data_IF_872201853377
#
_entry.id   IF_872201853377
#
_cell.length_a   1.000
_cell.length_b   1.000
_cell.length_c   1.000
_cell.angle_alpha   90.00
_cell.angle_beta   90.00
_cell.angle_gamma   90.00
#
_symmetry.space_group_name_H-M   'P 1'
#
loop_
_entity.id
_entity.type
_entity.pdbx_description
1 polymer ?
#
# COMPACT_ATOMS: atom_id res chain seq x y z
N UNK A 1 20.82 6.84 -4.37
CA UNK A 1 21.21 6.99 -5.74
C UNK A 1 20.62 6.29 -6.41
N UNK A 2 20.00 6.92 -8.24
CA UNK A 2 19.10 6.15 -8.57
C UNK A 2 20.00 5.45 -9.49
N UNK A 3 19.45 4.34 -10.36
CA UNK A 3 20.21 3.61 -10.99
C UNK A 3 20.06 4.09 -12.52
N UNK A 4 19.21 4.90 -12.94
CA UNK A 4 19.09 5.42 -13.75
C UNK A 4 19.00 7.10 -14.00
N UNK A 5 19.78 7.99 -14.76
CA UNK A 5 19.76 9.21 -14.65
C UNK A 5 18.44 9.78 -15.52
N UNK A 6 17.89 11.40 -15.18
CA UNK A 6 16.82 11.72 -15.51
C UNK A 6 16.50 11.96 -17.10
N UNK A 7 17.75 11.66 -17.67
CA UNK A 7 17.46 11.83 -19.21
C UNK A 7 17.11 10.66 -20.19
N UNK A 8 16.59 9.84 -19.23
CA UNK A 8 15.93 7.95 -20.13
C UNK A 8 14.64 7.97 -19.49
N UNK A 9 14.01 8.67 -19.47
CA UNK A 9 12.38 9.24 -18.97
C UNK A 9 11.76 7.72 -19.76
N UNK A 10 12.03 7.66 -21.00
CA UNK A 10 11.30 6.12 -21.42
C UNK A 10 11.77 5.03 -21.26
N UNK A 11 12.80 5.05 -20.88
CA UNK A 11 13.71 3.61 -20.29
C UNK A 11 12.72 3.48 -19.00
N UNK A 12 13.20 4.33 -18.28
CA UNK A 12 12.57 4.47 -16.57
C UNK A 12 10.86 3.98 -16.92
N UNK A 13 10.06 4.69 -17.89
CA UNK A 13 8.87 4.21 -17.50
C UNK A 13 8.50 2.59 -18.11
N UNK A 14 8.85 2.39 -19.49
CA UNK A 14 9.37 0.82 -19.54
C UNK A 14 10.04 -0.11 -18.46
N UNK A 15 10.73 0.64 -17.56
CA UNK A 15 11.48 -0.20 -16.30
C UNK A 15 10.17 -0.23 -15.18
N UNK A 16 9.67 1.02 -14.88
CA UNK A 16 8.35 1.30 -14.02
C UNK A 16 7.57 0.02 -14.48
N UNK A 17 7.10 0.26 -15.51
CA UNK A 17 6.14 -0.77 -16.17
C UNK A 17 6.51 -2.71 -15.97
N UNK A 18 7.35 -2.76 -16.18
CA UNK A 18 7.51 -3.96 -16.18
C UNK A 18 7.90 -4.66 -15.05
N UNK A 19 8.21 -3.18 -13.73
CA UNK A 19 8.30 -3.88 -12.02
C UNK A 19 6.92 -3.79 -11.63
N UNK A 20 5.82 -3.23 -12.33
CA UNK A 20 4.64 -3.14 -12.09
C UNK A 20 3.99 -4.51 -12.12
N UNK A 21 4.06 -5.08 -12.99
CA UNK A 21 3.92 -6.66 -13.61
C UNK A 21 4.55 -7.36 -12.53
N UNK A 22 5.67 -7.27 -11.97
CA UNK A 22 6.72 -8.53 -11.41
C UNK A 22 6.32 -8.20 -10.07
N UNK A 23 5.80 -7.22 -9.85
CA UNK A 23 5.24 -6.79 -8.14
C UNK A 23 3.70 -7.80 -7.96
N UNK A 24 3.02 -7.62 -8.65
CA UNK A 24 1.81 -7.91 -8.90
C UNK A 24 1.98 -9.60 -8.65
N UNK A 25 2.87 -10.25 -9.57
CA UNK A 25 2.90 -11.39 -9.76
C UNK A 25 3.66 -12.08 -8.57
N UNK A 26 4.16 -11.48 -7.67
CA UNK A 26 4.68 -11.34 -6.33
C UNK A 26 3.48 -11.28 -4.87
N UNK A 27 3.04 -10.19 -5.38
CA UNK A 27 1.53 -9.49 -4.46
C UNK A 27 0.52 -10.92 -4.88
N UNK A 28 -0.09 -11.67 -5.46
CA UNK A 28 -1.16 -12.78 -6.15
C UNK A 28 -0.14 -13.58 -5.08
N UNK A 29 1.19 -14.66 -4.89
CA UNK A 29 1.92 -15.11 -4.33
C UNK A 29 1.47 -15.02 -2.73
N UNK A 30 2.17 -13.85 -2.16
CA UNK A 30 1.68 -13.23 -0.98
C UNK A 30 0.21 -13.48 -0.75
N UNK A 31 -0.43 -12.96 -1.48
CA UNK A 31 -1.65 -13.03 -0.94
C UNK A 31 -2.44 -14.73 -1.06
N UNK A 32 -1.71 -15.75 -1.72
CA UNK A 32 -2.22 -16.91 -1.42
C UNK A 32 -1.55 -17.56 -0.04
N UNK A 33 -0.43 -17.38 0.20
CA UNK A 33 -0.09 -17.14 1.69
C UNK A 33 -0.91 -16.87 3.09
N UNK A 34 -1.00 -15.53 2.50
CA UNK A 34 -2.28 -14.87 3.57
C UNK A 34 -3.20 -15.32 3.76
N UNK A 35 -3.91 -16.26 2.63
CA UNK A 35 -5.08 -17.17 2.82
C UNK A 35 -4.84 -18.15 3.47
N UNK A 36 -3.47 -18.24 3.57
CA UNK A 36 -3.46 -19.61 4.34
C UNK A 36 -3.04 -19.45 5.71
N UNK A 37 -1.99 -18.05 6.06
CA UNK A 37 -1.73 -18.21 7.28
C UNK A 37 -2.60 -16.99 8.07
N UNK A 38 -3.08 -16.25 7.61
CA UNK A 38 -3.68 -15.54 8.55
C UNK A 38 -2.56 -13.71 8.73
N UNK A 39 -3.25 -13.44 9.34
CA UNK A 39 -2.14 -12.26 9.99
C UNK A 39 -0.90 -12.42 10.16
N UNK A 40 -0.11 -13.60 10.16
CA UNK A 40 0.85 -13.56 10.66
C UNK A 40 2.09 -13.87 9.39
N UNK A 41 1.68 -13.46 7.77
CA UNK A 41 1.82 -13.75 6.80
C UNK A 41 2.00 -12.45 6.59
N UNK A 42 1.20 -11.16 7.34
CA UNK A 42 1.29 -9.78 6.99
C UNK A 42 2.74 -9.09 8.11
N UNK A 43 4.38 -9.10 7.50
CA UNK A 43 5.16 -9.07 7.83
C UNK A 43 6.03 -7.95 7.63
N UNK A 44 7.42 -7.21 7.87
CA UNK A 44 8.16 -6.63 7.22
C UNK A 44 9.08 -7.08 6.16
N UNK A 45 9.35 -8.40 5.98
CA UNK A 45 9.70 -9.26 4.88
C UNK A 45 8.98 -9.54 3.57
N UNK A 46 7.74 -9.27 3.81
CA UNK A 46 6.98 -9.22 2.79
C UNK A 46 6.51 -7.95 2.23
N UNK A 47 6.87 -6.85 3.07
CA UNK A 47 6.49 -5.36 2.83
C UNK A 47 8.23 -5.09 2.03
N UNK A 48 9.14 -5.46 2.50
CA UNK A 48 10.75 -5.57 2.00
C UNK A 48 10.48 -5.74 0.37
N UNK A 49 10.12 -7.25 0.50
CA UNK A 49 10.33 -7.51 -1.24
C UNK A 49 9.02 -6.84 -2.09
N UNK A 50 8.11 -6.89 -1.58
CA UNK A 50 6.81 -5.75 -2.23
C UNK A 50 7.68 -4.56 -3.25
N UNK A 51 8.40 -3.34 -2.15
CA UNK A 51 9.10 -2.82 -2.21
C UNK A 51 10.25 -2.57 -2.87
N UNK A 52 10.92 -3.98 -2.56
CA UNK A 52 12.45 -4.37 -3.79
C UNK A 52 11.87 -4.28 -5.30
N UNK A 53 10.90 -5.62 -5.27
CA UNK A 53 10.69 -5.99 -6.92
C UNK A 53 10.16 -4.00 -7.52
N UNK A 54 8.94 -3.28 -6.74
CA UNK A 54 8.72 -2.22 -6.63
C UNK A 54 9.71 -1.41 -7.87
N UNK A 55 11.05 -1.03 -6.96
CA UNK A 55 11.94 -0.31 -7.94
C UNK A 55 12.76 -0.57 -7.84
N UNK A 56 12.79 -2.45 -8.26
CA UNK A 56 14.23 -2.75 -9.16
C UNK A 56 14.70 -2.07 -10.55
N UNK A 57 16.22 -1.95 -10.57
CA UNK A 57 16.72 -1.19 -11.76
C UNK A 57 16.70 0.34 -11.39
N UNK A 58 15.80 0.56 -10.82
CA UNK A 58 15.18 2.38 -10.44
C UNK A 58 16.25 2.70 -9.45
N UNK A 59 16.08 2.19 -7.75
CA UNK A 59 16.48 2.58 -6.56
C UNK A 59 17.58 1.21 -6.14
N UNK A 60 18.82 1.45 -6.18
CA UNK A 60 20.16 0.68 -5.07
C UNK A 60 19.62 -0.01 -4.00
N UNK A 61 18.39 1.00 -3.02
CA UNK A 61 17.87 1.15 -1.84
C UNK A 61 16.42 0.43 -1.80
N UNK A 62 15.90 -0.40 -2.81
CA UNK A 62 14.99 -1.16 -2.47
C UNK A 62 14.94 -2.40 -1.29
N UNK A 63 13.55 -2.87 -0.93
CA UNK A 63 13.77 -3.64 0.10
C UNK A 63 13.98 -3.26 1.66
N UNK A 64 14.39 -2.13 1.85
CA UNK A 64 14.88 -1.58 3.31
C UNK A 64 14.76 -0.38 3.56
N UNK A 65 14.52 0.12 5.13
CA UNK A 65 13.92 1.21 5.13
C UNK A 65 15.33 2.23 5.41
N UNK A 66 14.70 3.34 5.16
CA UNK A 66 15.61 4.62 4.37
C UNK A 66 16.12 4.99 6.47
N UNK A 67 17.36 5.16 5.70
CA UNK A 67 18.53 5.19 7.08
C UNK A 67 18.70 7.14 7.08
N UNK A 68 18.37 7.60 5.91
CA UNK A 68 18.37 9.10 5.99
C UNK A 68 16.93 10.07 5.77
N UNK A 69 17.11 11.09 5.80
CA UNK A 69 15.77 12.24 5.51
C UNK A 69 15.06 11.90 3.72
N UNK A 70 13.80 12.25 3.72
CA UNK A 70 13.03 12.12 2.71
C UNK A 70 12.15 13.70 2.99
N UNK A 71 11.89 13.83 1.51
CA UNK A 71 11.19 15.19 1.36
C UNK A 71 9.83 14.61 0.46
N UNK A 72 8.42 14.36 1.20
CA UNK A 72 7.28 14.06 0.61
C UNK A 72 6.25 15.17 0.65
N UNK A 73 6.52 16.11 -0.90
CA UNK A 73 5.67 17.39 -0.67
C UNK A 73 5.82 18.21 0.94
N UNK A 74 4.37 18.48 0.81
CA UNK A 74 4.11 18.80 2.73
C UNK A 74 4.37 18.35 3.78
N UNK A 75 3.99 16.58 3.04
CA UNK A 75 4.10 15.94 4.30
C UNK A 75 5.06 15.68 5.18
N UNK A 76 5.38 15.58 6.40
CA UNK A 76 6.68 15.52 6.86
C UNK A 76 6.81 14.42 7.90
N UNK A 77 7.06 13.02 7.19
CA UNK A 77 7.46 11.73 7.76
C UNK A 77 8.04 12.05 9.03
N UNK A 78 8.15 10.47 9.34
CA UNK A 78 8.90 10.35 10.86
C UNK A 78 10.25 10.31 10.59
N UNK A 79 11.54 10.95 11.97
CA UNK A 79 12.61 11.12 11.80
C UNK A 79 12.92 9.57 11.23
N UNK A 80 14.21 9.25 10.37
CA UNK A 80 14.80 7.83 9.63
C UNK A 80 15.05 6.89 10.82
N UNK A 81 15.41 7.71 11.85
CA UNK A 81 15.81 6.85 13.15
C UNK A 81 14.77 6.25 13.94
N UNK A 82 13.42 6.72 13.52
CA UNK A 82 12.07 6.11 14.62
C UNK A 82 11.61 4.75 13.44
N UNK A 83 11.58 5.02 12.26
CA UNK A 83 11.04 4.08 10.89
C UNK A 83 10.74 3.07 11.59
N UNK A 84 12.08 2.42 12.36
CA UNK A 84 12.01 0.72 12.50
C UNK A 84 10.78 0.61 13.50
N UNK A 85 11.06 1.33 14.50
CA UNK A 85 9.62 1.30 15.46
C UNK A 85 8.01 1.70 15.11
N UNK A 86 8.21 2.20 14.12
CA UNK A 86 7.20 2.63 13.28
C UNK A 86 6.51 1.81 12.70
N UNK A 87 7.68 1.15 11.63
CA UNK A 87 6.90 -0.11 11.26
C UNK A 87 6.75 -1.17 11.62
N UNK A 88 7.17 -1.93 13.53
CA UNK A 88 6.95 -2.64 13.91
C UNK A 88 5.18 -2.19 14.63
N UNK A 89 5.29 -0.95 14.99
CA UNK A 89 3.71 -0.58 15.33
C UNK A 89 2.74 -0.83 14.46
N UNK A 90 3.13 -0.16 12.97
CA UNK A 90 2.21 -0.63 11.78
C UNK A 90 1.81 -2.13 11.97
N UNK A 91 2.54 -2.72 11.87
CA UNK A 91 2.59 -4.57 11.26
C UNK A 91 1.85 -5.00 12.81
N UNK A 92 2.08 -4.53 14.15
CA UNK A 92 1.64 -5.21 15.17
C UNK A 92 -0.29 -4.58 14.99
N UNK A 93 -0.04 -3.55 14.97
CA UNK A 93 -1.70 -2.09 14.71
C UNK A 93 -2.39 -3.34 13.52
N UNK A 94 -2.18 -3.38 12.36
CA UNK A 94 -2.48 -4.63 11.43
C UNK A 94 -2.92 -6.00 12.29
N UNK A 95 -1.86 -6.81 12.54
CA UNK A 95 -2.03 -8.11 13.56
C UNK A 95 -2.81 -8.17 14.43
N UNK A 96 -2.81 -6.68 15.30
CA UNK A 96 -3.64 -7.08 16.38
C UNK A 96 -5.48 -6.44 16.18
N UNK A 97 -5.90 -5.97 14.97
CA UNK A 97 -7.08 -5.67 14.42
C UNK A 97 -7.54 -6.44 13.55
N UNK A 98 -6.65 -7.86 12.77
CA UNK A 98 -7.03 -8.16 11.75
C UNK A 98 -8.50 -9.15 11.89
N UNK A 99 -8.96 -9.28 13.04
CA UNK A 99 -10.52 -9.97 12.92
C UNK A 99 -11.22 -8.63 13.34
N UNK A 100 -10.60 -7.88 14.07
CA UNK A 100 -11.57 -6.69 14.42
C UNK A 100 -11.91 -5.59 13.69
N UNK A 101 -10.98 -5.43 12.80
CA UNK A 101 -11.47 -4.48 11.83
C UNK A 101 -11.90 -4.99 10.53
N UNK A 102 -13.35 -4.26 9.85
CA UNK A 102 -13.75 -4.73 8.35
C UNK A 102 -12.06 -4.80 7.24
N UNK A 103 -12.90 -5.46 6.47
CA UNK A 103 -11.89 -5.79 5.19
C UNK A 103 -10.83 -4.34 4.79
N UNK A 104 -11.98 -3.00 4.23
CA UNK A 104 -11.95 -2.06 3.86
C UNK A 104 -11.15 -1.37 4.96
N UNK A 105 -11.69 -1.24 6.52
CA UNK A 105 -10.94 -0.33 7.04
C UNK A 105 -9.55 -0.61 7.80
N UNK A 106 -9.01 -2.10 7.31
CA UNK A 106 -8.15 -2.50 7.87
C UNK A 106 -7.08 -1.95 6.46
N UNK A 107 -7.75 -2.02 5.38
CA UNK A 107 -6.81 -1.67 4.01
C UNK A 107 -6.66 -0.26 4.59
N UNK A 108 -7.86 0.71 4.37
CA UNK A 108 -7.58 1.91 4.42
C UNK A 108 -6.41 2.68 5.82
N UNK A 109 -6.09 1.64 6.71
CA UNK A 109 -5.18 1.81 8.06
C UNK A 109 -3.77 1.50 7.09
N UNK A 110 -3.92 0.63 6.40
CA UNK A 110 -2.55 0.04 5.98
C UNK A 110 -2.16 0.78 4.76
N UNK A 111 -3.03 1.51 3.69
CA UNK A 111 -2.38 2.41 2.69
C UNK A 111 -2.50 3.62 3.23
N UNK A 112 -2.99 4.21 4.53
CA UNK A 112 -3.03 5.66 4.68
C UNK A 112 -1.08 5.28 5.78
N UNK A 113 -1.23 4.50 6.80
CA UNK A 113 0.13 4.21 7.77
C UNK A 113 1.28 4.53 7.32
N UNK A 114 1.07 3.46 6.42
CA UNK A 114 2.47 3.40 5.37
C UNK A 114 2.78 4.55 4.31
N UNK A 115 1.78 5.47 3.96
CA UNK A 115 2.09 6.75 3.64
C UNK A 115 3.16 7.59 4.36
N UNK A 116 2.37 7.53 5.53
CA UNK A 116 2.63 8.16 6.33
C UNK A 116 3.56 8.37 7.24
N UNK A 117 4.43 7.11 7.37
CA UNK A 117 5.55 6.18 7.93
C UNK A 117 6.80 6.91 6.86
N UNK A 118 5.95 6.46 5.31
CA UNK A 118 6.94 6.52 3.89
C UNK A 118 8.21 5.84 4.20
N UNK A 119 8.19 4.74 4.42
CA UNK A 119 9.79 3.85 5.52
C UNK A 119 10.69 3.85 4.52
N UNK A 120 10.88 3.85 3.37
CA UNK A 120 11.48 3.01 1.70
C UNK A 120 12.27 4.84 1.10
N UNK A 121 13.40 4.57 0.83
CA UNK A 121 13.82 5.86 0.02
C UNK A 121 12.80 6.49 -1.29
N UNK A 122 12.38 5.01 -2.03
CA UNK A 122 11.52 5.03 -3.36
C UNK A 122 10.67 4.00 -3.23
N UNK A 123 9.22 4.37 -4.07
CA UNK A 123 8.34 3.42 -4.06
C UNK A 123 7.15 2.94 -2.92
N UNK A 124 7.40 4.29 -2.27
CA UNK A 124 6.54 4.06 -0.81
C UNK A 124 5.10 3.90 -1.31
N UNK A 125 4.58 4.44 -2.47
CA UNK A 125 3.33 4.62 -3.14
C UNK A 125 2.85 3.39 -3.56
N UNK A 126 3.79 2.63 -4.07
CA UNK A 126 3.71 1.35 -4.94
C UNK A 126 3.59 0.41 -3.54
N UNK A 127 4.33 0.44 -3.11
CA UNK A 127 4.15 -0.62 -2.02
C UNK A 127 2.76 -0.28 -1.27
N UNK A 128 2.11 0.94 -0.77
CA UNK A 128 1.02 1.00 0.25
C UNK A 128 0.06 0.51 -0.56
N UNK A 129 0.01 0.65 -2.27
CA UNK A 129 -1.52 0.05 -2.79
C UNK A 129 -1.31 -1.55 -2.81
N UNK A 130 -0.30 -1.66 -3.08
CA UNK A 130 0.15 -3.18 -3.18
C UNK A 130 -0.56 -3.48 -1.33
N UNK A 131 0.03 -3.25 -0.71
CA UNK A 131 -0.38 -3.56 0.97
C UNK A 131 -1.81 -3.78 1.01
N UNK A 132 -2.26 -2.37 0.63
CA UNK A 132 -3.75 -2.08 0.38
C UNK A 132 -4.48 -3.11 0.15
N UNK A 133 -3.88 -3.67 -1.05
CA UNK A 133 -5.01 -4.89 -1.96
C UNK A 133 -4.80 -6.09 -1.55
N UNK A 134 -3.49 -6.57 -0.71
CA UNK A 134 -3.17 -7.72 -0.16
C UNK A 134 -3.72 -7.56 1.10
N UNK A 135 -4.34 -6.39 1.68
CA UNK A 135 -5.30 -6.82 3.25
C UNK A 135 -7.06 -7.20 2.63
N UNK A 136 -7.05 -6.18 1.24
CA UNK A 136 -8.03 -6.60 1.12
C UNK A 136 -8.44 -7.83 0.81
N UNK A 137 -7.83 -8.44 0.05
CA UNK A 137 -7.94 -9.77 -0.58
C UNK A 137 -7.93 -10.97 0.67
N UNK A 138 -6.88 -10.77 1.47
CA UNK A 138 -7.13 -11.77 2.48
C UNK A 138 -8.14 -11.40 3.46
N UNK A 139 -8.02 -10.88 3.35
CA UNK A 139 -9.42 -10.39 4.95
C UNK A 139 -10.78 -10.77 4.19
N UNK A 140 -10.67 -10.99 2.79
CA UNK A 140 -12.22 -10.90 2.55
C UNK A 140 -11.82 -12.54 1.64
N UNK A 141 -10.91 -13.46 2.18
CA UNK A 141 -10.73 -14.56 2.21
C UNK A 141 -10.92 -15.32 0.57
N UNK A 142 -10.17 -14.27 -0.28
CA UNK A 142 -10.30 -14.91 -1.70
C UNK A 142 -8.87 -13.42 -2.41
N UNK A 143 -8.47 -14.29 -3.56
CA UNK A 143 -8.23 -13.38 -4.58
C UNK A 143 -9.23 -12.35 -4.86
N UNK A 144 -9.47 -10.78 -4.82
CA UNK A 144 -10.71 -10.56 -5.47
C UNK A 144 -10.44 -10.23 -7.13
N UNK A 145 -11.84 -10.33 -7.32
CA UNK A 145 -12.40 -10.31 -9.20
C UNK A 145 -12.00 -9.01 -9.68
N UNK A 146 -11.58 -9.10 -11.37
CA UNK A 146 -11.88 -8.32 -11.55
C UNK A 146 -11.22 -7.65 -12.45
N UNK A 147 -11.14 -6.92 -14.02
CA UNK A 147 -10.53 -6.55 -14.94
C UNK A 147 -9.43 -5.52 -14.69
N UNK A 148 -9.86 -4.77 -13.74
CA UNK A 148 -9.41 -3.14 -12.93
C UNK A 148 -9.14 -3.79 -11.24
N UNK A 149 -7.94 -3.52 -10.82
CA UNK A 149 -7.96 -3.85 -9.56
C UNK A 149 -7.46 -2.36 -8.91
N UNK A 150 -8.41 -2.49 -7.52
CA UNK A 150 -8.08 -1.30 -6.40
C UNK A 150 -7.03 -0.38 -6.81
N UNK A 151 -5.76 -0.78 -6.61
CA UNK A 151 -4.65 -0.58 -6.77
C UNK A 151 -4.30 0.77 -7.76
N UNK A 152 -4.86 0.05 -9.09
CA UNK A 152 -5.01 0.32 -10.44
C UNK A 152 -6.06 1.87 -10.61
N UNK A 153 -7.35 1.71 -9.70
CA UNK A 153 -8.02 2.33 -9.69
C UNK A 153 -7.26 3.86 -8.90
N UNK A 154 -6.79 3.24 -7.36
CA UNK A 154 -6.48 4.22 -6.99
C UNK A 154 -5.06 5.16 -7.80
N UNK A 155 -4.33 4.73 -8.29
CA UNK A 155 -3.46 5.53 -9.06
C UNK A 155 -4.32 6.29 -9.90
N UNK A 156 -5.13 6.24 -11.28
CA UNK A 156 -6.14 6.90 -11.87
C UNK A 156 -7.07 8.20 -10.85
N UNK A 157 -7.37 8.21 -10.02
CA UNK A 157 -8.06 8.74 -8.70
C UNK A 157 -7.67 9.49 -7.55
N UNK A 158 -6.05 10.18 -8.86
CA UNK A 158 -5.39 10.78 -7.57
C UNK A 158 -5.97 11.65 -6.62
N UNK A 159 -7.06 12.28 -7.07
CA UNK A 159 -7.78 13.37 -6.10
C UNK A 159 -8.26 12.35 -4.78
N UNK A 160 -8.84 11.26 -5.53
CA UNK A 160 -9.54 10.78 -3.72
C UNK A 160 -8.65 10.81 -2.92
N UNK A 161 -7.71 10.09 -3.36
CA UNK A 161 -7.05 8.85 -3.24
C UNK A 161 -6.11 10.31 -2.06
N UNK A 162 -5.52 11.36 -2.45
CA UNK A 162 -5.30 12.21 -2.08
C UNK A 162 -5.90 12.72 -0.91
N UNK A 163 -7.13 13.15 -0.84
CA UNK A 163 -7.91 13.43 0.10
C UNK A 163 -8.10 12.96 1.31
N UNK A 164 -8.29 11.49 1.31
CA UNK A 164 -8.33 10.58 2.05
C UNK A 164 -7.15 10.57 2.82
N UNK A 165 -6.00 10.56 2.62
CA UNK A 165 -4.64 10.74 3.02
C UNK A 165 -4.44 11.88 3.60
N UNK A 166 -4.88 13.23 3.44
CA UNK A 166 -4.87 14.51 4.37
C UNK A 166 -5.73 14.72 5.41
N UNK A 167 -7.08 14.19 4.97
CA UNK A 167 -7.85 13.68 6.14
C UNK A 167 -7.31 12.75 7.33
N UNK A 168 -6.71 11.87 7.18
CA UNK A 168 -6.27 11.34 8.09
C UNK A 168 -5.09 11.54 8.99
N UNK A 169 -4.59 12.05 8.01
CA UNK A 169 -3.04 13.03 8.55
C UNK A 169 -3.63 13.58 9.82
N UNK A 170 -4.79 14.72 9.06
CA UNK A 170 -5.11 15.67 9.89
C UNK A 170 -5.40 15.03 11.74
N UNK A 171 -6.50 14.45 11.08
CA UNK A 171 -7.05 13.50 12.88
C UNK A 171 -5.89 12.96 13.40
N UNK A 172 -4.92 12.39 12.63
CA UNK A 172 -3.85 12.16 13.57
C UNK A 172 -3.01 13.02 13.75
N UNK A 173 -2.86 13.90 13.43
CA UNK A 173 -2.00 15.45 14.25
C UNK A 173 -2.88 16.65 14.88
N UNK A 174 -4.77 15.54 14.80
CA UNK A 174 -5.14 16.29 15.95
C UNK A 174 -5.68 15.30 17.32
N UNK A 175 -4.66 14.16 17.26
CA UNK A 175 -4.74 13.24 18.64
C UNK A 175 -5.18 11.85 18.24
N UNK A 176 -5.97 11.99 17.37
CA UNK A 176 -6.76 10.53 17.25
C UNK A 176 -6.90 10.08 15.92
N UNK A 177 -7.08 9.09 15.40
CA UNK A 177 -7.54 8.20 14.68
C UNK A 177 -8.53 8.08 14.05
N UNK A 178 -8.76 8.81 12.70
CA UNK A 178 -9.97 8.33 11.23
C UNK A 178 -9.50 8.14 10.39
N UNK A 179 -9.92 7.18 9.64
CA UNK A 179 -9.44 6.68 8.52
C UNK A 179 -10.43 6.49 7.53
N UNK A 180 -11.99 6.89 8.46
CA UNK A 180 -13.00 7.06 7.36
C UNK A 180 -13.30 7.25 6.16
N UNK A 181 -12.79 8.98 5.64
CA UNK A 181 -13.07 8.61 4.85
C UNK A 181 -11.86 7.80 3.74
N UNK A 182 -10.59 7.47 4.07
CA UNK A 182 -10.03 6.80 3.29
C UNK A 182 -10.40 5.47 3.16
N UNK A 183 -11.47 5.24 3.80
CA UNK A 183 -12.16 3.49 3.99
C UNK A 183 -13.24 3.66 2.81
N UNK A 184 -14.24 4.94 3.37
CA UNK A 184 -14.84 5.36 1.94
C UNK A 184 -14.60 5.37 0.83
N UNK A 185 -13.59 5.75 0.37
CA UNK A 185 -13.05 6.21 -0.63
C UNK A 185 -12.35 4.58 -1.32
N UNK A 186 -12.06 3.22 -0.45
CA UNK A 186 -11.50 1.96 -1.09
C UNK A 186 -12.78 1.44 -0.87
N UNK A 187 -14.09 1.41 -0.80
CA UNK A 187 -15.21 0.70 -0.58
C UNK A 187 -15.76 0.80 -2.37
N UNK A 188 -15.63 2.57 -2.17
CA UNK A 188 -16.12 2.94 -3.45
C UNK A 188 -15.32 2.23 -4.67
N UNK A 189 -14.24 2.33 -4.52
CA UNK A 189 -13.79 1.57 -5.57
C UNK A 189 -13.34 0.40 -5.72
N UNK A 190 -13.38 -0.73 -4.15
CA UNK A 190 -13.53 -1.89 -4.27
C UNK A 190 -14.96 -2.62 -4.97
N UNK A 191 -16.24 -1.71 -4.81
CA UNK A 191 -17.02 -1.59 -5.46
C UNK A 191 -17.29 -2.17 -7.04
N UNK A 192 -16.53 -0.82 -7.53
CA UNK A 192 -16.40 -0.27 -8.97
C UNK A 192 -15.43 -1.51 -9.53
N UNK A 193 -14.81 -1.93 -8.79
CA UNK A 193 -13.41 -3.32 -9.52
C UNK A 193 -15.12 -4.10 -9.31
N UNK A 194 -15.34 -4.80 -8.35
CA UNK A 194 -16.58 -6.21 -8.86
C UNK A 194 -17.87 -5.80 -9.47
N UNK A 195 -18.40 -4.76 -9.36
CA UNK A 195 -19.18 -4.50 -10.27
C UNK A 195 -18.65 -4.63 -12.19
N UNK A 196 -17.40 -4.34 -12.31
CA UNK A 196 -16.40 -4.10 -13.68
C UNK A 196 -16.47 -6.28 -14.31
N UNK A 197 -17.04 -7.31 -13.10
CA UNK A 197 -17.12 -8.39 -13.33
C UNK A 197 -18.18 -8.98 -13.85
N UNK A 198 -19.22 -8.55 -13.55
CA UNK A 198 -20.81 -8.56 -13.69
C UNK A 198 -21.32 -9.12 -12.21
N UNK A 199 -20.37 -9.21 -11.55
CA UNK A 199 -20.85 -10.03 -10.03
C UNK A 199 -21.36 -8.70 -9.24
N UNK A 200 -22.42 -9.05 -9.20
CA UNK A 200 -23.51 -8.18 -7.83
C UNK A 200 -22.50 -8.45 -6.45
N UNK A 201 -22.08 -6.99 -5.77
CA UNK A 201 -21.66 -6.94 -4.46
C UNK A 201 -22.33 -7.64 -3.24
N UNK A 202 -22.08 -8.61 -2.99
CA UNK A 202 -23.38 -8.94 -1.73
C UNK A 202 -22.23 -8.28 -0.20
N UNK A 203 -22.55 -7.21 0.16
CA UNK A 203 -22.22 -6.77 1.49
C UNK A 203 -22.36 -7.74 2.52
N UNK A 204 -21.84 -8.17 3.33
CA UNK A 204 -21.82 -8.96 4.25
C UNK A 204 -21.21 -7.80 5.76
#
# INVERSE_FOLDING_TARGET
>A
MFVLEQEDQELYDRIQEQNLNRQYELLTNCIEIGLKKGSVAFDKYMLWALNHVAVANISQFGGRFRVEPIYVGDHKPPHFKDVADWMDRYISTIQENWYIWSPTELAAYGLWRLNWIHPFIEGNGRTARATCYYLLCVRSGALLPGRKIVPERIREDRVGYENGLKAADQAWEDGHLDITKMEDYLAALLQAQLEDDGLPYQGG
#
